data_IF_282348478985
#
_entry.id   IF_282348478985
#
_cell.length_a   1.000
_cell.length_b   1.000
_cell.length_c   1.000
_cell.angle_alpha   90.00
_cell.angle_beta   90.00
_cell.angle_gamma   90.00
#
_symmetry.space_group_name_H-M   'P 1'
#
loop_
_entity.id
_entity.type
_entity.pdbx_description
1 polymer ?
#
# COMPACT_ATOMS: atom_id res chain seq x y z
N UNK A 1 7.40 20.24 -23.31
CA UNK A 1 7.51 18.58 -23.36
C UNK A 1 8.89 18.13 -21.80
N UNK A 2 9.64 19.08 -21.91
CA UNK A 2 10.83 19.18 -20.95
C UNK A 2 10.01 19.13 -19.62
N UNK A 3 9.34 19.75 -18.97
CA UNK A 3 8.61 19.80 -17.57
C UNK A 3 7.51 19.30 -17.35
N UNK A 4 6.91 18.19 -18.13
CA UNK A 4 5.76 16.63 -17.76
C UNK A 4 7.38 16.10 -17.79
N UNK A 5 8.49 15.82 -18.00
CA UNK A 5 9.33 14.73 -17.71
C UNK A 5 9.72 15.12 -16.32
N UNK A 6 10.14 16.30 -15.65
CA UNK A 6 10.28 16.26 -14.58
C UNK A 6 9.76 16.18 -13.75
N UNK A 7 8.52 16.83 -13.70
CA UNK A 7 7.36 16.10 -12.64
C UNK A 7 7.19 14.78 -12.58
N UNK A 8 7.29 13.86 -13.48
CA UNK A 8 6.64 12.52 -13.28
C UNK A 8 8.07 11.59 -12.86
N UNK A 9 9.66 12.15 -13.10
CA UNK A 9 10.63 11.97 -12.29
C UNK A 9 10.50 12.60 -10.63
N UNK A 10 10.26 13.61 -10.51
CA UNK A 10 9.86 14.07 -8.85
C UNK A 10 8.89 12.76 -8.43
N UNK A 11 7.49 12.75 -9.21
CA UNK A 11 6.89 12.02 -8.46
C UNK A 11 7.15 10.39 -8.05
N UNK A 12 7.74 10.13 -9.44
CA UNK A 12 8.81 8.54 -8.94
C UNK A 12 9.98 8.19 -7.95
N UNK A 13 10.34 9.75 -7.50
CA UNK A 13 11.27 9.82 -6.15
C UNK A 13 10.36 9.87 -4.92
N UNK A 14 9.54 10.72 -4.96
CA UNK A 14 8.62 10.66 -3.81
C UNK A 14 8.07 9.78 -3.66
N UNK A 15 7.00 8.52 -4.47
CA UNK A 15 6.79 7.67 -4.41
C UNK A 15 7.48 6.03 -3.76
N UNK A 16 8.49 6.06 -4.17
CA UNK A 16 9.72 5.25 -3.98
C UNK A 16 10.24 5.76 -2.56
N UNK A 17 10.18 7.00 -2.17
CA UNK A 17 10.70 7.69 -0.52
C UNK A 17 9.66 7.00 0.17
N UNK A 18 8.32 7.06 -0.24
CA UNK A 18 6.85 6.82 0.57
C UNK A 18 6.99 5.07 1.09
N UNK A 19 6.89 4.52 -0.41
CA UNK A 19 7.05 3.26 -0.22
C UNK A 19 8.37 2.88 1.08
N UNK A 20 9.42 2.79 0.47
CA UNK A 20 10.17 2.65 1.44
C UNK A 20 10.40 3.14 3.42
N UNK A 21 9.63 4.23 3.05
CA UNK A 21 9.01 3.89 4.63
C UNK A 21 8.59 3.38 5.10
N UNK A 22 7.67 2.58 4.53
CA UNK A 22 6.60 1.76 4.90
C UNK A 22 7.48 0.80 5.26
N UNK A 23 8.18 0.12 4.97
CA UNK A 23 8.92 -0.78 4.93
C UNK A 23 9.84 -0.71 6.43
N UNK A 24 10.30 0.49 6.76
CA UNK A 24 10.63 0.94 8.03
C UNK A 24 9.81 1.13 9.06
N UNK A 25 8.66 1.65 8.86
CA UNK A 25 7.72 1.76 10.15
C UNK A 25 6.67 0.15 10.26
N UNK A 26 6.77 -0.39 9.62
CA UNK A 26 6.55 -2.16 9.79
C UNK A 26 7.60 -2.81 10.32
N UNK A 27 9.00 -2.29 10.21
CA UNK A 27 10.24 -3.24 11.17
C UNK A 27 10.12 -2.58 12.50
N UNK A 28 10.17 -0.98 12.66
CA UNK A 28 9.31 -0.42 13.66
C UNK A 28 8.45 -1.09 14.78
N UNK A 29 7.32 -1.47 13.96
CA UNK A 29 6.38 -2.26 14.96
C UNK A 29 6.39 -3.53 14.76
N UNK A 30 7.74 -4.22 14.47
CA UNK A 30 7.67 -5.61 14.69
C UNK A 30 8.52 -5.74 16.30
N UNK A 31 9.47 -4.29 16.27
CA UNK A 31 10.36 -4.22 17.47
C UNK A 31 8.95 -3.76 18.58
N UNK A 32 8.04 -2.68 18.36
CA UNK A 32 7.38 -2.78 19.39
C UNK A 32 6.09 -3.63 19.99
N UNK A 33 6.01 -5.11 19.25
CA UNK A 33 5.55 -6.32 18.98
C UNK A 33 3.97 -5.73 18.72
N UNK A 34 3.81 -4.82 17.55
CA UNK A 34 2.53 -4.10 17.47
C UNK A 34 1.95 -5.31 16.14
N UNK A 35 0.92 -6.43 16.55
CA UNK A 35 0.49 -7.07 15.39
C UNK A 35 -0.03 -6.95 14.14
N UNK A 36 0.60 -7.55 13.05
CA UNK A 36 0.83 -7.05 11.61
C UNK A 36 -0.41 -6.47 11.38
N UNK A 37 -1.59 -7.32 11.69
CA UNK A 37 -3.09 -7.22 11.15
C UNK A 37 -3.36 -5.80 11.84
N UNK A 38 -3.10 -5.47 13.15
CA UNK A 38 -3.60 -4.13 13.46
C UNK A 38 -2.96 -2.94 12.77
N UNK A 39 -1.75 -3.01 12.47
CA UNK A 39 -0.89 -2.12 11.73
C UNK A 39 -1.55 -2.01 10.65
N UNK A 40 -1.81 -2.94 9.46
CA UNK A 40 -2.47 -2.85 8.48
C UNK A 40 -3.85 -1.90 8.40
N UNK A 41 -4.54 -2.78 9.42
CA UNK A 41 -5.84 -1.88 9.23
C UNK A 41 -5.69 -0.53 9.77
N UNK A 42 -4.88 -0.17 10.86
CA UNK A 42 -5.10 1.51 11.09
C UNK A 42 -4.21 2.10 10.00
N UNK A 43 -3.46 1.55 8.97
CA UNK A 43 -2.46 2.49 8.21
C UNK A 43 -3.33 2.30 6.67
N UNK A 44 -4.67 1.44 6.99
CA UNK A 44 -5.50 1.96 5.33
C UNK A 44 -6.88 2.66 5.93
N UNK A 45 -7.20 2.01 7.43
CA UNK A 45 -8.38 2.93 7.47
C UNK A 45 -8.24 4.67 8.14
N UNK A 46 -6.61 5.14 8.08
CA UNK A 46 -6.21 6.53 8.04
C UNK A 46 -6.27 7.02 6.70
N UNK A 47 -5.29 6.35 5.36
CA UNK A 47 -5.61 6.23 4.67
C UNK A 47 -6.87 6.87 3.75
N UNK A 48 -7.60 5.78 4.11
CA UNK A 48 -9.12 6.00 3.65
C UNK A 48 -9.85 7.42 4.42
N UNK A 49 -9.96 7.71 5.27
CA UNK A 49 -10.30 9.15 5.72
C UNK A 49 -9.68 9.97 5.53
N UNK A 50 -8.48 10.09 5.01
CA UNK A 50 -7.36 11.48 3.97
C UNK A 50 -8.04 11.16 2.69
N UNK A 51 -8.35 9.97 1.92
CA UNK A 51 -8.02 10.57 0.94
C UNK A 51 -9.71 10.28 0.75
N UNK A 52 -11.20 9.66 1.61
CA UNK A 52 -12.31 9.75 1.33
C UNK A 52 -13.10 11.53 0.62
N UNK A 53 -12.39 12.21 0.94
CA UNK A 53 -13.02 13.93 0.86
C UNK A 53 -12.39 14.03 -0.88
N UNK A 54 -11.44 13.84 -1.64
CA UNK A 54 -10.91 14.13 -2.48
C UNK A 54 -12.28 12.95 -3.54
N UNK A 55 -11.77 11.58 -3.07
CA UNK A 55 -12.53 10.56 -4.10
C UNK A 55 -13.98 10.56 -3.82
N UNK A 56 -14.98 10.70 -3.04
CA UNK A 56 -16.07 10.63 -2.52
C UNK A 56 -17.12 10.82 -4.20
N UNK A 57 -16.97 11.98 -4.72
CA UNK A 57 -17.28 12.51 -5.75
C UNK A 57 -17.53 11.45 -7.13
N UNK A 58 -15.92 11.50 -7.18
CA UNK A 58 -16.15 10.18 -7.91
C UNK A 58 -16.42 8.89 -7.84
N UNK A 59 -16.29 8.76 -6.40
CA UNK A 59 -17.30 6.98 -5.86
C UNK A 59 -18.39 7.30 -6.23
N UNK A 60 -18.92 8.40 -6.04
CA UNK A 60 -20.76 8.23 -6.16
C UNK A 60 -21.22 8.43 -7.44
N UNK A 61 -20.65 9.11 -8.91
CA UNK A 61 -20.63 9.04 -10.18
C UNK A 61 -20.37 7.18 -10.77
N UNK A 62 -19.54 6.84 -10.25
CA UNK A 62 -19.23 5.28 -10.58
C UNK A 62 -19.95 4.26 -9.56
N UNK A 63 -20.95 4.56 -8.85
CA UNK A 63 -21.67 3.59 -7.89
C UNK A 63 -22.11 2.46 -8.25
N UNK A 64 -22.65 2.60 -9.27
CA UNK A 64 -23.39 1.73 -10.41
C UNK A 64 -22.07 1.01 -10.79
N UNK A 65 -21.30 1.31 -11.39
CA UNK A 65 -20.40 0.19 -11.83
C UNK A 65 -19.70 -0.31 -10.58
N UNK A 66 -19.77 0.33 -9.76
CA UNK A 66 -18.80 -0.84 -8.33
C UNK A 66 -19.48 -1.50 -7.77
N UNK A 67 -20.98 -1.33 -7.84
CA UNK A 67 -21.85 -2.51 -7.13
C UNK A 67 -21.91 -3.48 -7.75
N UNK A 68 -22.17 -3.10 -9.16
CA UNK A 68 -22.15 -4.36 -10.48
C UNK A 68 -20.91 -5.02 -10.19
N UNK A 69 -19.69 -4.78 -9.82
CA UNK A 69 -18.35 -5.50 -9.65
C UNK A 69 -18.07 -5.74 -8.11
N UNK A 70 -19.19 -5.68 -7.34
CA UNK A 70 -18.39 -5.39 -6.13
C UNK A 70 -17.60 -6.38 -5.79
N UNK A 71 -17.74 -8.04 -6.08
CA UNK A 71 -16.96 -9.59 -5.80
C UNK A 71 -15.94 -9.12 -5.53
N UNK A 72 -15.25 -8.87 -7.39
CA UNK A 72 -14.35 -8.12 -7.88
C UNK A 72 -13.39 -7.47 -7.55
N UNK A 73 -14.43 -6.28 -6.11
CA UNK A 73 -13.37 -5.41 -6.01
C UNK A 73 -13.11 -5.93 -4.08
N UNK A 74 -13.81 -6.94 -4.04
CA UNK A 74 -13.90 -7.26 -2.78
C UNK A 74 -12.59 -8.55 -2.12
N UNK A 75 -12.33 -9.56 -3.60
CA UNK A 75 -11.56 -10.23 -3.51
C UNK A 75 -10.55 -9.49 -3.83
N UNK A 76 -9.82 -8.05 -4.89
CA UNK A 76 -9.24 -7.44 -5.17
C UNK A 76 -8.76 -6.69 -3.88
N UNK A 77 -9.79 -6.19 -3.02
CA UNK A 77 -8.89 -5.62 -1.47
C UNK A 77 -8.87 -6.69 -0.49
N UNK A 78 -9.27 -8.23 -0.92
CA UNK A 78 -8.68 -8.88 0.15
C UNK A 78 -6.88 -9.38 0.13
N UNK A 79 -7.11 -10.34 -1.38
CA UNK A 79 -5.78 -10.16 -1.76
C UNK A 79 -4.63 -9.50 -2.16
N UNK A 80 -4.72 -7.74 -2.37
CA UNK A 80 -4.31 -7.31 -2.80
C UNK A 80 -3.80 -6.39 -1.41
N UNK A 81 -4.44 -6.21 -0.39
CA UNK A 81 -4.53 -5.06 0.88
C UNK A 81 -4.14 -6.17 1.76
N UNK A 82 -5.30 -6.87 2.00
CA UNK A 82 -4.98 -7.68 3.43
C UNK A 82 -4.15 -8.69 3.50
N UNK A 83 -4.01 -9.61 2.70
CA UNK A 83 -2.98 -10.77 2.54
C UNK A 83 -1.75 -10.32 1.85
N UNK A 84 -1.60 -9.52 1.05
CA UNK A 84 0.04 -9.46 0.92
C UNK A 84 0.55 -8.07 1.72
N UNK A 85 -0.03 -7.49 2.20
CA UNK A 85 0.65 -6.43 3.49
C UNK A 85 1.36 -6.97 4.76
N UNK A 86 -0.38 -7.81 4.88
CA UNK A 86 0.12 -8.21 6.26
C UNK A 86 1.30 -9.73 5.98
N UNK A 87 1.13 -10.46 5.19
CA UNK A 87 2.29 -11.44 4.87
C UNK A 87 3.83 -10.56 5.10
N UNK A 88 3.54 -9.35 4.43
CA UNK A 88 4.93 -8.73 3.97
C UNK A 88 5.58 -8.00 5.86
N UNK A 89 4.66 -7.61 6.38
CA UNK A 89 4.72 -7.29 7.75
C UNK A 89 5.38 -8.14 8.88
N UNK A 90 4.47 -9.30 8.52
CA UNK A 90 4.02 -10.81 9.56
C UNK A 90 6.05 -10.75 9.03
N UNK A 91 6.52 -11.16 7.79
CA UNK A 91 7.49 -11.45 7.25
C UNK A 91 9.21 -10.37 7.80
N UNK A 92 8.40 -8.95 8.26
CA UNK A 92 9.14 -8.27 8.98
C UNK A 92 9.94 -8.28 10.22
N UNK A 93 9.24 -9.62 11.01
CA UNK A 93 9.51 -9.61 12.57
C UNK A 93 10.76 -10.77 12.36
N UNK A 94 10.67 -11.47 11.53
CA UNK A 94 11.94 -12.22 11.38
C UNK A 94 12.88 -12.16 10.47
N UNK A 95 13.08 -11.65 9.11
CA UNK A 95 13.60 -10.68 8.57
C UNK A 95 14.31 -9.18 8.73
N UNK A 96 15.30 -9.02 8.03
CA UNK A 96 16.12 -7.69 8.08
C UNK A 96 15.07 -6.86 6.69
N UNK A 97 14.72 -5.59 6.91
CA UNK A 97 14.12 -4.48 6.36
C UNK A 97 15.39 -4.31 4.80
N UNK A 98 16.43 -4.94 5.08
CA UNK A 98 17.10 -4.91 3.24
C UNK A 98 16.34 -6.38 2.65
N UNK A 99 16.38 -7.24 3.18
CA UNK A 99 16.22 -8.83 2.72
C UNK A 99 14.28 -8.16 2.14
N UNK A 100 13.76 -8.05 2.95
CA UNK A 100 12.36 -7.98 2.25
C UNK A 100 12.53 -6.66 0.92
N UNK A 101 12.89 -5.81 1.12
CA UNK A 101 12.97 -5.07 0.11
C UNK A 101 13.70 -5.59 -1.24
N UNK A 102 14.49 -6.17 -0.82
CA UNK A 102 15.35 -7.13 -2.14
C UNK A 102 14.62 -8.18 -2.73
N UNK A 103 13.47 -8.70 -2.30
CA UNK A 103 12.75 -9.83 -2.63
C UNK A 103 11.40 -9.09 -3.44
N UNK A 104 11.03 -7.79 -2.72
CA UNK A 104 10.45 -6.97 -3.66
C UNK A 104 10.55 -6.60 -4.74
N UNK A 105 12.15 -6.15 -4.78
CA UNK A 105 12.40 -5.42 -6.21
C UNK A 105 12.89 -6.32 -7.17
N UNK A 106 12.67 -7.51 -6.88
CA UNK A 106 12.49 -9.09 -7.84
C UNK A 106 11.27 -9.20 -8.73
N UNK A 107 10.40 -8.86 -8.04
CA UNK A 107 9.09 -8.64 -8.59
C UNK A 107 9.06 -8.24 -10.36
N UNK A 108 9.43 -7.56 -10.62
CA UNK A 108 9.08 -7.41 -12.36
C UNK A 108 9.83 -8.69 -13.00
N UNK A 109 11.13 -9.57 -12.27
CA UNK A 109 11.62 -10.28 -12.87
C UNK A 109 10.77 -11.64 -13.42
N UNK A 110 9.45 -12.14 -12.43
CA UNK A 110 8.65 -12.91 -12.48
C UNK A 110 7.05 -12.55 -13.33
#
# INVERSE_FOLDING_TARGET
MQNKNNLAYILLILTTLFWSGNFIVGKAASIYEIPPFSLNFYRWFFACLILMPFTIKELIKKKNYIFTNITFFIILGITSITIFNSIVYYSLYYTQVISGVLMISTIPVW
#
